data_IF_550602208646
#
_entry.id   IF_550602208646
#
_cell.length_a   1.000
_cell.length_b   1.000
_cell.length_c   1.000
_cell.angle_alpha   90.00
_cell.angle_beta   90.00
_cell.angle_gamma   90.00
#
_symmetry.space_group_name_H-M   'P 1'
#
loop_
_entity.id
_entity.type
_entity.pdbx_description
1 polymer ?
#
# COMPACT_ATOMS: atom_id res chain seq x y z
N UNK A 1 9.91 43.28 24.81
CA UNK A 1 9.56 44.03 25.68
C UNK A 1 8.87 45.22 26.31
N UNK A 2 7.45 45.23 26.26
CA UNK A 2 6.65 46.19 26.79
C UNK A 2 5.41 45.48 27.58
N UNK A 3 4.53 46.63 27.79
CA UNK A 3 3.39 46.17 28.80
C UNK A 3 2.43 45.27 27.81
N UNK A 4 2.33 45.12 26.65
CA UNK A 4 1.86 44.08 25.69
C UNK A 4 2.36 43.28 25.39
N UNK A 5 3.80 42.78 26.08
CA UNK A 5 4.43 41.29 25.39
C UNK A 5 3.66 39.86 26.26
N UNK A 6 3.49 39.25 25.22
CA UNK A 6 3.39 38.08 25.57
C UNK A 6 4.01 37.65 26.62
N UNK A 7 3.67 36.70 27.36
CA UNK A 7 4.42 36.22 28.43
C UNK A 7 3.96 34.50 28.53
N UNK A 8 5.23 34.35 27.44
CA UNK A 8 5.40 32.66 27.80
C UNK A 8 5.42 31.92 29.19
N UNK A 9 5.92 32.66 30.07
CA UNK A 9 5.89 31.80 31.22
C UNK A 9 4.84 32.26 32.56
N UNK A 10 3.73 32.66 32.20
CA UNK A 10 2.45 33.16 32.53
C UNK A 10 1.52 31.87 32.65
N UNK A 11 0.84 31.06 33.07
CA UNK A 11 -0.35 30.67 33.00
C UNK A 11 -1.52 31.46 32.94
N UNK A 12 -2.85 31.76 32.18
CA UNK A 12 -4.19 32.78 32.25
C UNK A 12 -3.55 33.82 32.41
N UNK A 13 -2.38 34.77 32.25
CA UNK A 13 -2.32 35.98 32.57
C UNK A 13 -2.10 36.95 30.70
N UNK A 14 -2.30 36.44 29.99
CA UNK A 14 -2.33 37.24 28.39
C UNK A 14 -3.98 37.51 28.01
N UNK A 15 -3.50 38.51 27.78
CA UNK A 15 -4.73 39.24 27.10
C UNK A 15 -5.05 38.48 25.81
N UNK A 16 -6.10 38.28 25.29
CA UNK A 16 -6.78 38.05 23.84
C UNK A 16 -5.94 38.91 22.87
N UNK A 17 -5.50 40.20 22.91
CA UNK A 17 -4.94 40.97 22.13
C UNK A 17 -3.16 40.40 22.00
N UNK A 18 -2.53 40.23 23.42
CA UNK A 18 -1.41 39.78 23.46
C UNK A 18 -1.52 38.42 22.76
N UNK A 19 -2.08 37.24 23.00
CA UNK A 19 -2.58 35.96 22.24
C UNK A 19 -2.61 36.51 20.47
N UNK A 20 -3.21 37.36 20.31
CA UNK A 20 -3.69 37.71 18.98
C UNK A 20 -2.02 38.53 18.00
N UNK A 21 -1.49 38.97 19.30
CA UNK A 21 0.17 39.38 18.80
C UNK A 21 0.94 38.49 18.12
N UNK A 22 0.79 37.35 18.85
CA UNK A 22 1.68 36.05 18.86
C UNK A 22 1.37 34.71 17.80
N UNK A 23 -0.09 35.07 17.78
CA UNK A 23 -0.60 33.84 16.59
C UNK A 23 -1.02 34.63 15.39
N UNK A 24 -0.56 33.40 14.09
CA UNK A 24 -0.15 33.51 12.89
C UNK A 24 -0.83 32.07 12.34
N UNK A 25 -1.35 32.40 11.11
CA UNK A 25 -1.75 31.25 10.33
C UNK A 25 -0.89 30.70 9.80
N UNK A 26 -0.18 29.28 9.31
CA UNK A 26 0.67 28.70 8.35
C UNK A 26 -0.31 28.00 7.38
N UNK A 27 -0.27 28.41 6.25
CA UNK A 27 -0.79 27.93 5.07
C UNK A 27 0.02 27.30 4.00
N UNK A 28 -0.55 25.88 3.67
CA UNK A 28 0.04 25.05 2.33
C UNK A 28 -1.04 24.87 1.85
N UNK A 29 -0.63 25.32 0.34
CA UNK A 29 -1.47 24.50 -0.71
C UNK A 29 -0.95 24.21 -1.68
N UNK A 30 -1.35 23.03 -1.78
CA UNK A 30 -0.51 21.85 -2.59
C UNK A 30 -1.94 21.76 -4.07
N UNK A 31 -1.19 22.26 -5.39
CA UNK A 31 -2.03 21.82 -6.79
C UNK A 31 -1.71 20.84 -7.41
N UNK A 32 -1.69 19.38 -7.42
CA UNK A 32 -1.05 18.51 -8.27
C UNK A 32 -2.13 18.73 -9.68
N UNK A 33 -1.67 18.50 -11.02
CA UNK A 33 -2.45 18.68 -12.00
C UNK A 33 -2.16 17.55 -12.43
N UNK A 34 -2.84 16.60 -13.36
CA UNK A 34 -2.72 15.84 -14.72
C UNK A 34 -3.85 16.19 -15.75
N UNK A 35 -2.99 16.58 -17.12
CA UNK A 35 -3.51 16.03 -18.39
C UNK A 35 -3.13 15.17 -19.02
N UNK A 36 -4.10 14.20 -19.39
CA UNK A 36 -3.67 13.15 -20.12
C UNK A 36 -4.54 12.80 -21.54
N UNK A 37 -4.44 12.56 -23.02
CA UNK A 37 -4.50 12.12 -24.19
C UNK A 37 -3.78 10.90 -25.01
N UNK A 38 -5.20 9.73 -24.63
CA UNK A 38 -4.41 8.52 -25.42
C UNK A 38 -5.51 8.10 -26.02
N UNK A 39 -5.23 7.07 -26.64
CA UNK A 39 -5.27 6.33 -28.39
C UNK A 39 -5.42 5.26 -27.77
N UNK A 40 -6.05 3.61 -27.87
CA UNK A 40 -6.52 2.68 -28.14
C UNK A 40 -7.49 2.31 -28.89
N UNK A 41 -6.39 0.68 -29.32
CA UNK A 41 -7.28 -0.28 -30.12
C UNK A 41 -7.30 -1.29 -30.26
N UNK A 42 -8.24 -2.30 -29.97
CA UNK A 42 -8.32 -3.93 -29.95
C UNK A 42 -8.96 -4.11 -30.82
N UNK A 43 -8.73 -5.94 -31.50
CA UNK A 43 -9.47 -6.56 -31.92
C UNK A 43 -8.47 -7.94 -32.68
N UNK A 44 -9.37 -8.92 -33.23
CA UNK A 44 -8.81 -9.77 -33.85
C UNK A 44 -7.99 -9.50 -34.91
N UNK A 45 -6.68 -9.40 -34.80
CA UNK A 45 -5.66 -9.80 -35.96
C UNK A 45 -5.49 -10.44 -36.95
N UNK A 46 -5.45 -12.31 -36.32
CA UNK A 46 -5.40 -13.02 -37.69
C UNK A 46 -6.11 -14.15 -36.86
N UNK A 47 -6.27 -15.40 -37.97
CA UNK A 47 -6.68 -16.57 -37.81
C UNK A 47 -5.77 -17.60 -38.16
N UNK A 48 -5.08 -18.43 -36.36
CA UNK A 48 -4.59 -19.26 -36.49
C UNK A 48 -5.29 -20.58 -36.27
N UNK A 49 -5.09 -22.38 -36.50
CA UNK A 49 -5.90 -23.47 -36.56
C UNK A 49 -6.16 -23.37 -35.45
N UNK A 50 -5.44 -23.22 -34.46
CA UNK A 50 -5.79 -23.32 -32.94
C UNK A 50 -7.22 -22.40 -32.66
N UNK A 51 -7.14 -20.84 -32.82
CA UNK A 51 -8.37 -19.91 -32.86
C UNK A 51 -7.49 -18.51 -33.64
N UNK A 52 -8.59 -17.42 -32.95
CA UNK A 52 -8.16 -15.63 -33.05
C UNK A 52 -7.07 -15.33 -32.58
N UNK A 53 -5.89 -15.35 -32.98
CA UNK A 53 -5.46 -13.88 -31.96
C UNK A 53 -5.95 -12.40 -31.90
N UNK A 54 -5.95 -12.45 -30.64
CA UNK A 54 -6.39 -10.87 -30.59
C UNK A 54 -5.30 -9.92 -30.17
N UNK A 55 -5.29 -8.92 -30.45
CA UNK A 55 -4.37 -7.84 -30.32
C UNK A 55 -4.96 -6.72 -29.36
N UNK A 56 -4.07 -5.83 -28.71
CA UNK A 56 -4.48 -4.13 -28.20
C UNK A 56 -3.03 -3.68 -28.66
N UNK A 57 -2.94 -2.47 -29.12
CA UNK A 57 -2.35 -1.65 -28.47
C UNK A 57 -2.95 0.01 -28.39
N UNK A 58 -1.93 0.91 -28.08
CA UNK A 58 -2.14 2.04 -27.77
C UNK A 58 -1.07 3.05 -27.45
N UNK A 59 -1.33 4.38 -27.48
CA UNK A 59 -0.26 5.25 -26.95
C UNK A 59 -0.59 6.42 -26.47
N UNK A 60 -0.51 6.99 -25.15
CA UNK A 60 -0.72 8.20 -24.19
C UNK A 60 0.61 8.67 -24.17
N UNK A 61 0.00 10.38 -24.23
CA UNK A 61 0.26 11.45 -23.51
C UNK A 61 -0.10 11.86 -21.98
N UNK A 62 0.88 11.96 -21.24
CA UNK A 62 0.28 12.79 -20.22
C UNK A 62 1.04 13.92 -19.36
N UNK A 63 0.82 14.81 -18.97
CA UNK A 63 1.86 15.86 -18.61
C UNK A 63 1.38 16.17 -16.54
N UNK A 64 2.06 15.70 -16.05
CA UNK A 64 2.25 15.89 -14.47
C UNK A 64 2.71 17.19 -14.16
N UNK A 65 2.15 17.92 -12.88
CA UNK A 65 2.36 18.68 -12.55
C UNK A 65 2.19 19.35 -10.94
N UNK A 66 3.00 19.39 -10.07
CA UNK A 66 2.87 19.91 -8.80
C UNK A 66 3.27 21.02 -8.59
N UNK A 67 2.37 22.21 -8.07
CA UNK A 67 2.72 23.50 -7.03
C UNK A 67 2.08 23.36 -5.77
N UNK A 68 3.48 24.03 -5.26
CA UNK A 68 3.27 24.21 -3.64
C UNK A 68 3.46 25.41 -3.22
N UNK A 69 2.32 26.30 -2.69
CA UNK A 69 2.48 27.69 -2.54
C UNK A 69 2.71 27.94 -0.91
N UNK A 70 3.01 29.02 -0.44
CA UNK A 70 3.19 28.80 1.41
C UNK A 70 2.62 30.20 1.45
N UNK A 71 2.25 31.09 2.60
CA UNK A 71 2.49 32.30 2.73
C UNK A 71 3.90 32.58 3.83
N UNK A 72 3.90 34.24 2.88
CA UNK A 72 5.40 34.68 3.92
C UNK A 72 5.73 33.84 4.71
N UNK A 73 5.28 34.23 6.44
CA UNK A 73 5.24 33.51 7.26
C UNK A 73 5.61 32.48 7.50
N UNK A 74 5.01 31.16 6.84
CA UNK A 74 5.71 30.06 6.61
C UNK A 74 7.05 30.24 5.89
N UNK A 75 6.66 30.74 4.71
CA UNK A 75 8.41 30.56 4.14
C UNK A 75 9.41 30.95 4.37
N UNK A 76 9.40 32.08 5.47
CA UNK A 76 10.32 32.55 6.25
C UNK A 76 11.15 31.89 7.57
N UNK A 77 9.93 30.66 7.90
CA UNK A 77 10.15 29.96 8.95
C UNK A 77 9.52 30.72 10.11
N UNK A 78 8.96 31.70 10.37
CA UNK A 78 8.77 32.91 11.16
C UNK A 78 7.81 32.33 12.28
N UNK A 79 7.58 31.03 12.32
CA UNK A 79 6.54 30.53 13.37
C UNK A 79 7.60 29.66 14.41
N UNK A 80 7.51 29.46 15.40
CA UNK A 80 8.20 29.04 16.48
C UNK A 80 8.65 27.50 16.32
N UNK A 81 9.38 27.04 15.95
CA UNK A 81 9.50 25.36 16.08
C UNK A 81 9.57 25.12 14.30
N UNK A 82 9.39 25.73 13.43
CA UNK A 82 9.13 25.90 11.68
C UNK A 82 10.98 26.04 11.54
N UNK A 83 10.81 25.22 10.60
CA UNK A 83 12.95 25.38 9.73
C UNK A 83 12.20 26.32 8.26
N UNK A 84 11.19 26.73 7.94
CA UNK A 84 10.24 27.61 6.95
C UNK A 84 10.11 26.21 5.92
N UNK A 85 10.00 26.80 4.51
CA UNK A 85 9.49 26.16 3.78
C UNK A 85 9.70 26.78 1.97
N UNK A 86 10.51 26.50 1.14
CA UNK A 86 10.71 26.96 -0.03
C UNK A 86 9.62 26.16 -0.93
N UNK A 87 8.31 27.29 -1.56
CA UNK A 87 7.87 26.84 -2.34
C UNK A 87 8.15 26.59 -3.71
N UNK A 88 7.77 25.44 -5.10
CA UNK A 88 7.85 24.67 -5.75
C UNK A 88 6.49 24.74 -6.69
N UNK A 89 7.31 24.67 -8.25
CA UNK A 89 6.32 24.09 -9.38
C UNK A 89 7.33 23.34 -9.88
N UNK A 90 6.73 22.27 -9.95
CA UNK A 90 7.60 21.08 -10.49
C UNK A 90 6.38 20.21 -11.91
N UNK A 91 7.20 19.75 -12.84
CA UNK A 91 6.34 19.49 -14.49
C UNK A 91 7.19 18.16 -14.74
N UNK A 92 6.61 17.34 -15.36
CA UNK A 92 6.74 16.22 -16.02
C UNK A 92 6.15 15.53 -17.24
N UNK A 93 6.69 15.70 -18.43
CA UNK A 93 6.05 15.18 -19.68
C UNK A 93 6.41 14.00 -19.29
N UNK A 94 5.16 12.48 -19.89
CA UNK A 94 5.61 11.14 -20.27
C UNK A 94 4.63 10.86 -21.61
N UNK A 95 5.32 9.93 -22.43
CA UNK A 95 5.02 9.79 -23.21
C UNK A 95 5.03 7.68 -23.41
N UNK A 96 4.30 7.60 -23.49
CA UNK A 96 3.99 5.85 -23.90
C UNK A 96 3.40 5.51 -25.23
N UNK A 97 4.04 4.26 -25.01
CA UNK A 97 3.25 2.69 -26.06
C UNK A 97 2.99 1.84 -25.58
N UNK A 98 2.19 1.25 -25.97
CA UNK A 98 1.82 -0.19 -25.40
C UNK A 98 1.40 -1.48 -26.67
N UNK A 99 1.85 -2.00 -26.38
CA UNK A 99 0.81 -3.78 -26.85
C UNK A 99 0.56 -4.68 -26.20
N UNK A 100 -0.37 -5.23 -26.72
CA UNK A 100 -0.50 -6.80 -26.07
C UNK A 100 -1.13 -7.99 -26.86
N UNK A 101 -0.61 -8.92 -27.29
CA UNK A 101 -1.45 -9.83 -28.03
C UNK A 101 -1.55 -11.33 -27.25
N UNK A 102 -2.65 -11.95 -27.57
CA UNK A 102 -3.46 -13.23 -26.84
C UNK A 102 -3.56 -14.10 -27.91
N UNK A 103 -2.42 -15.57 -27.63
CA UNK A 103 -2.70 -16.33 -28.80
C UNK A 103 -2.71 -17.86 -28.44
N UNK A 104 -4.14 -18.46 -28.81
CA UNK A 104 -4.41 -19.87 -28.12
C UNK A 104 -3.48 -20.40 -29.18
N UNK A 105 -3.29 -21.35 -28.22
CA UNK A 105 -1.68 -22.23 -28.45
C UNK A 105 -2.61 -23.80 -28.64
N UNK A 106 -3.53 -24.10 -28.47
CA UNK A 106 -4.46 -24.97 -28.85
C UNK A 106 -5.89 -24.84 -29.35
N UNK A 107 -6.16 -25.54 -29.77
CA UNK A 107 -7.40 -25.14 -30.69
C UNK A 107 -8.81 -25.14 -29.67
N UNK A 108 -9.20 -24.37 -29.66
CA UNK A 108 -10.81 -24.34 -28.86
C UNK A 108 -11.72 -26.02 -28.93
N UNK A 109 -12.23 -26.26 -27.62
CA UNK A 109 -13.32 -27.06 -27.39
C UNK A 109 -14.38 -26.70 -28.22
N UNK A 110 -15.11 -27.93 -28.59
CA UNK A 110 -16.57 -27.65 -29.10
C UNK A 110 -17.88 -27.34 -28.07
N UNK A 111 -18.04 -25.71 -28.26
CA UNK A 111 -18.87 -25.22 -26.78
C UNK A 111 -17.98 -24.35 -26.37
N UNK A 112 -16.98 -24.57 -26.03
CA UNK A 112 -16.48 -23.64 -24.85
C UNK A 112 -15.83 -22.04 -25.97
N UNK A 113 -15.50 -21.17 -25.44
CA UNK A 113 -15.29 -19.66 -25.74
C UNK A 113 -13.78 -19.32 -25.27
N UNK A 114 -12.56 -20.13 -24.67
CA UNK A 114 -11.38 -19.94 -24.35
C UNK A 114 -10.54 -21.38 -24.80
N UNK A 115 -9.50 -21.05 -25.55
CA UNK A 115 -8.28 -22.11 -25.72
C UNK A 115 -7.68 -22.93 -24.39
N UNK A 116 -7.89 -23.80 -24.25
CA UNK A 116 -7.74 -24.81 -23.32
C UNK A 116 -5.95 -24.31 -23.17
N UNK A 117 -5.35 -24.13 -23.93
CA UNK A 117 -3.32 -23.45 -23.82
C UNK A 117 -3.36 -22.27 -24.39
N UNK A 118 -3.12 -21.09 -23.60
CA UNK A 118 -3.21 -20.08 -23.85
C UNK A 118 -2.00 -18.90 -23.82
N UNK A 119 -1.31 -18.01 -24.37
CA UNK A 119 -0.23 -17.11 -24.31
C UNK A 119 -0.43 -15.76 -24.35
N UNK A 120 -0.43 -14.98 -23.30
CA UNK A 120 -0.64 -13.78 -23.87
C UNK A 120 0.98 -13.32 -23.41
N UNK A 121 1.48 -12.14 -24.29
CA UNK A 121 1.94 -11.36 -24.35
C UNK A 121 2.21 -9.95 -24.46
N UNK A 122 2.50 -8.94 -23.68
CA UNK A 122 2.49 -7.45 -23.83
C UNK A 122 4.18 -7.00 -23.27
N UNK A 123 3.66 -5.64 -23.88
CA UNK A 123 4.72 -4.63 -23.41
C UNK A 123 4.75 -3.16 -23.58
N UNK A 124 5.20 -2.40 -22.93
CA UNK A 124 4.80 -0.93 -22.33
C UNK A 124 6.29 -0.39 -22.39
N UNK A 125 6.78 1.24 -22.92
CA UNK A 125 7.68 1.60 -23.05
C UNK A 125 6.98 3.30 -22.54
N UNK A 126 7.62 3.73 -21.98
CA UNK A 126 7.51 4.68 -21.45
C UNK A 126 8.57 5.91 -21.42
N UNK A 127 8.58 7.44 -21.68
CA UNK A 127 9.51 8.17 -22.02
C UNK A 127 9.60 9.22 -21.04
N UNK A 128 9.61 9.54 -19.86
CA UNK A 128 9.68 10.23 -19.18
C UNK A 128 11.13 11.80 -19.08
N UNK A 129 10.56 12.36 -19.18
CA UNK A 129 11.33 14.45 -19.47
C UNK A 129 12.18 14.29 -18.45
N UNK A 130 11.97 13.59 -17.41
CA UNK A 130 12.75 14.05 -16.23
C UNK A 130 13.96 12.62 -15.71
N UNK A 131 13.52 11.68 -15.92
CA UNK A 131 14.50 10.38 -15.49
C UNK A 131 14.97 9.66 -16.81
N UNK A 132 14.14 9.50 -17.90
CA UNK A 132 14.75 8.69 -18.99
C UNK A 132 13.36 7.63 -19.03
N UNK A 133 13.75 6.48 -20.03
CA UNK A 133 12.71 5.71 -20.54
C UNK A 133 13.30 4.34 -19.59
N UNK A 134 11.33 3.72 -19.97
CA UNK A 134 11.48 2.34 -18.55
C UNK A 134 10.98 1.17 -20.11
N UNK A 135 10.88 0.27 -20.00
CA UNK A 135 10.48 -0.76 -20.73
C UNK A 135 9.94 -1.87 -19.73
N UNK A 136 8.46 -2.19 -20.22
CA UNK A 136 7.89 -3.54 -19.01
C UNK A 136 7.18 -4.22 -19.91
N UNK A 137 7.79 -5.19 -20.01
CA UNK A 137 7.05 -6.75 -20.76
C UNK A 137 6.53 -7.50 -19.50
N UNK A 138 5.17 -8.12 -20.12
CA UNK A 138 4.75 -9.26 -19.28
C UNK A 138 4.58 -10.37 -20.31
N UNK A 139 4.66 -11.34 -19.59
CA UNK A 139 4.35 -12.81 -20.50
C UNK A 139 3.13 -13.63 -19.13
N UNK A 140 2.15 -14.22 -19.62
CA UNK A 140 1.01 -15.21 -19.20
C UNK A 140 1.10 -16.18 -19.80
N UNK A 141 0.82 -17.69 -19.47
CA UNK A 141 0.46 -18.88 -19.90
C UNK A 141 -0.33 -19.17 -19.06
N UNK A 142 -1.78 -19.49 -19.75
CA UNK A 142 -2.69 -20.26 -19.13
C UNK A 142 -3.19 -21.88 -19.61
N UNK A 143 -3.04 -22.63 -19.06
CA UNK A 143 -3.44 -24.20 -19.39
C UNK A 143 -4.30 -24.91 -18.51
N UNK A 144 -5.88 -24.81 -19.14
CA UNK A 144 -7.12 -25.82 -18.42
C UNK A 144 -7.09 -27.12 -18.91
N UNK A 145 -6.61 -28.37 -18.44
CA UNK A 145 -6.73 -29.24 -18.96
C UNK A 145 -7.72 -30.16 -17.97
N UNK A 146 -7.94 -31.69 -18.12
CA UNK A 146 -8.72 -32.70 -17.49
C UNK A 146 -10.48 -32.08 -17.07
N UNK A 147 -10.59 -31.88 -18.82
CA UNK A 147 -12.10 -31.56 -18.37
C UNK A 147 -12.37 -30.06 -18.11
N UNK A 148 -11.46 -29.16 -18.02
CA UNK A 148 -11.29 -27.67 -17.34
C UNK A 148 -11.20 -27.95 -15.69
N UNK A 149 -11.33 -28.70 -14.85
CA UNK A 149 -11.34 -29.20 -13.62
C UNK A 149 -9.90 -29.11 -13.14
N UNK A 150 -8.82 -28.68 -13.39
CA UNK A 150 -7.88 -28.03 -13.69
C UNK A 150 -6.96 -27.09 -14.34
N UNK A 151 -6.82 -25.94 -14.13
CA UNK A 151 -6.15 -24.75 -14.59
C UNK A 151 -4.81 -24.23 -13.83
N UNK A 152 -3.78 -24.48 -14.68
CA UNK A 152 -2.54 -24.05 -14.09
C UNK A 152 -2.24 -22.84 -15.03
N UNK A 153 -1.35 -21.87 -14.16
CA UNK A 153 -1.13 -20.67 -14.52
C UNK A 153 -0.15 -20.00 -14.17
N UNK A 154 1.10 -19.54 -15.39
CA UNK A 154 2.07 -18.94 -14.58
C UNK A 154 2.49 -17.14 -15.59
N UNK A 155 2.85 -16.87 -15.03
CA UNK A 155 3.28 -15.05 -15.09
C UNK A 155 4.60 -14.55 -14.69
N UNK A 156 4.97 -14.13 -16.09
CA UNK A 156 6.36 -13.36 -15.17
C UNK A 156 6.14 -11.57 -15.99
N UNK A 157 6.59 -10.71 -15.05
CA UNK A 157 5.90 -9.65 -14.99
C UNK A 157 7.26 -8.81 -14.62
N UNK A 158 7.77 -7.39 -15.58
CA UNK A 158 8.65 -6.89 -15.16
C UNK A 158 7.44 -5.17 -14.89
N UNK A 159 7.81 -4.44 -13.46
CA UNK A 159 7.02 -3.72 -13.36
C UNK A 159 7.62 -1.85 -12.78
N UNK A 160 7.55 -1.14 -12.95
CA UNK A 160 8.57 0.16 -12.36
C UNK A 160 7.93 0.75 -11.40
N UNK A 161 8.34 2.11 -10.29
CA UNK A 161 7.82 2.71 -10.20
C UNK A 161 8.86 4.12 -10.14
N UNK A 162 7.94 5.48 -10.62
CA UNK A 162 8.56 6.78 -11.00
C UNK A 162 8.90 7.27 -9.55
N UNK A 163 9.46 7.74 -9.52
CA UNK A 163 10.59 8.44 -8.74
C UNK A 163 9.14 9.89 -8.51
N UNK A 164 9.28 10.63 -7.06
CA UNK A 164 8.38 11.46 -7.14
C UNK A 164 8.61 12.80 -7.72
N UNK A 165 7.87 13.62 -8.26
CA UNK A 165 8.49 14.62 -8.86
C UNK A 165 9.18 15.62 -8.24
N UNK A 166 8.94 16.13 -6.76
CA UNK A 166 9.99 16.18 -5.55
C UNK A 166 11.11 15.72 -5.85
N UNK A 167 11.30 14.18 -5.27
CA UNK A 167 12.64 13.40 -5.59
C UNK A 167 13.60 13.31 -6.91
N UNK A 168 12.79 13.56 -8.24
CA UNK A 168 13.61 13.90 -9.39
C UNK A 168 14.33 15.12 -9.79
N UNK A 169 13.70 16.37 -8.62
CA UNK A 169 14.52 17.69 -8.52
C UNK A 169 15.47 18.07 -7.74
N UNK A 170 16.43 18.88 -8.32
CA UNK A 170 17.20 19.20 -7.24
C UNK A 170 16.96 20.99 -6.84
N UNK A 171 15.32 21.06 -7.36
CA UNK A 171 15.10 22.35 -7.33
C UNK A 171 13.96 22.00 -5.38
N UNK A 172 13.86 20.81 -4.97
CA UNK A 172 13.49 20.68 -3.94
C UNK A 172 13.94 20.69 -3.08
N UNK A 173 13.27 20.91 -1.80
CA UNK A 173 14.36 21.45 -0.52
C UNK A 173 12.89 21.37 0.49
N UNK A 174 12.88 20.13 1.42
CA UNK A 174 12.35 20.30 2.49
C UNK A 174 13.03 20.59 3.69
N UNK A 175 12.48 21.58 4.39
CA UNK A 175 13.88 21.66 5.70
C UNK A 175 13.04 21.14 7.18
N UNK A 176 13.43 20.07 7.98
CA UNK A 176 13.47 20.07 9.24
C UNK A 176 14.02 20.12 9.93
N UNK A 177 13.80 20.03 11.50
CA UNK A 177 14.79 20.52 13.04
C UNK A 177 14.79 18.60 13.24
N UNK A 178 16.29 17.71 13.07
CA UNK A 178 16.07 16.82 13.62
C UNK A 178 17.63 16.60 14.85
N UNK A 179 17.39 16.21 16.39
CA UNK A 179 17.86 15.80 17.12
C UNK A 179 19.48 14.70 16.27
N UNK A 180 20.45 14.84 16.27
CA UNK A 180 21.42 13.76 15.56
C UNK A 180 22.85 13.57 16.60
N UNK A 181 23.29 12.42 16.43
CA UNK A 181 24.41 12.40 17.31
C UNK A 181 25.76 12.63 16.61
N UNK A 182 26.23 13.44 16.64
CA UNK A 182 27.62 14.39 16.00
C UNK A 182 28.56 12.58 16.30
N UNK A 183 29.09 12.24 15.19
CA UNK A 183 30.24 11.41 15.18
C UNK A 183 31.42 11.98 15.59
N UNK A 184 31.77 12.88 15.66
CA UNK A 184 32.96 13.33 15.97
C UNK A 184 33.30 13.83 17.15
N UNK A 185 31.88 14.36 17.70
CA UNK A 185 32.08 15.41 19.59
C UNK A 185 30.86 13.78 20.36
N UNK A 186 30.51 12.67 19.92
CA UNK A 186 29.55 11.79 20.46
C UNK A 186 28.72 12.57 21.47
N UNK A 187 28.22 13.95 20.84
CA UNK A 187 27.04 14.54 21.70
C UNK A 187 25.97 14.55 20.37
N UNK A 188 24.50 14.85 21.10
CA UNK A 188 23.41 14.82 20.71
C UNK A 188 23.54 16.94 19.77
N UNK A 189 23.43 16.98 18.68
CA UNK A 189 23.04 18.38 18.33
C UNK A 189 21.85 18.47 17.74
N UNK A 190 21.15 19.14 17.79
CA UNK A 190 20.00 19.62 16.91
C UNK A 190 20.39 20.20 15.85
N UNK A 191 19.83 19.49 14.49
CA UNK A 191 20.59 19.66 13.47
C UNK A 191 19.65 20.04 12.83
N UNK A 192 19.57 21.26 11.47
CA UNK A 192 18.81 21.94 10.63
C UNK A 192 18.96 20.62 9.29
N UNK A 193 17.69 20.00 9.25
CA UNK A 193 17.83 18.95 8.06
C UNK A 193 17.24 19.74 7.03
N UNK A 194 17.98 19.00 5.87
CA UNK A 194 17.11 19.22 4.28
C UNK A 194 16.88 18.13 3.73
N UNK A 195 15.79 17.59 3.26
CA UNK A 195 15.54 16.31 1.90
C UNK A 195 15.52 17.15 1.14
N UNK A 196 16.79 16.58 -0.17
CA UNK A 196 17.09 17.61 -1.16
C UNK A 196 16.48 16.44 -2.17
N UNK A 197 16.41 16.42 -3.58
CA UNK A 197 15.81 15.86 -4.97
C UNK A 197 17.10 15.99 -5.70
N UNK A 198 17.24 15.20 -6.30
CA UNK A 198 18.30 14.89 -7.45
C UNK A 198 18.11 14.43 -8.99
N UNK A 199 18.60 14.92 -9.85
CA UNK A 199 18.54 14.80 -11.25
C UNK A 199 18.77 13.10 -11.64
N UNK A 200 19.67 12.86 -10.65
CA UNK A 200 20.22 11.31 -11.21
C UNK A 200 19.18 9.91 -10.37
N UNK A 201 18.24 10.68 -9.58
CA UNK A 201 17.43 9.27 -9.94
C UNK A 201 16.93 8.50 -10.20
N UNK A 202 16.79 7.40 -10.13
CA UNK A 202 16.21 6.40 -11.36
C UNK A 202 14.65 5.76 -10.88
N UNK A 203 13.85 5.16 -11.83
CA UNK A 203 12.63 4.47 -11.27
C UNK A 203 13.32 3.22 -10.46
N UNK A 204 12.33 2.85 -9.12
CA UNK A 204 12.56 1.53 -8.65
C UNK A 204 12.20 0.78 -9.91
N UNK A 205 12.94 -0.62 -9.70
CA UNK A 205 12.41 -1.83 -10.92
C UNK A 205 12.05 -2.98 -10.32
N UNK A 206 10.77 -3.59 -10.49
CA UNK A 206 10.41 -4.91 -10.15
C UNK A 206 10.58 -5.83 -11.18
N UNK A 207 10.30 -7.38 -10.68
CA UNK A 207 10.08 -8.67 -11.62
C UNK A 207 9.68 -9.47 -10.65
N UNK A 208 8.17 -9.03 -11.26
CA UNK A 208 6.97 -10.43 -10.15
C UNK A 208 7.35 -12.16 -11.07
N UNK A 209 7.04 -12.74 -10.52
CA UNK A 209 6.78 -14.49 -11.19
C UNK A 209 5.66 -14.93 -10.12
N UNK A 210 4.55 -15.58 -10.97
CA UNK A 210 3.51 -15.80 -10.18
C UNK A 210 3.33 -17.46 -11.11
N UNK A 211 2.98 -18.74 -10.28
CA UNK A 211 2.99 -20.19 -10.61
C UNK A 211 1.87 -20.18 -9.35
N UNK A 212 0.69 -20.77 -10.21
CA UNK A 212 -0.99 -20.88 -9.50
C UNK A 212 -1.60 -21.98 -10.13
N UNK A 213 -2.39 -22.72 -9.46
CA UNK A 213 -3.28 -24.07 -9.81
C UNK A 213 -4.98 -23.66 -9.67
N UNK A 214 -5.87 -24.01 -10.01
CA UNK A 214 -7.24 -23.70 -9.31
C UNK A 214 -7.77 -25.43 -10.30
N UNK A 215 -8.31 -25.77 -8.78
CA UNK A 215 -8.95 -27.04 -8.80
C UNK A 215 -10.65 -26.44 -8.83
N UNK A 216 -11.66 -27.31 -9.94
CA UNK A 216 -13.10 -27.13 -9.71
C UNK A 216 -13.44 -28.67 -9.77
N UNK A 217 -13.59 -29.64 -9.27
CA UNK A 217 -13.43 -31.39 -9.34
C UNK A 217 -15.16 -30.82 -9.95
N UNK A 218 -15.72 -31.29 -10.93
CA UNK A 218 -16.86 -31.77 -11.05
C UNK A 218 -17.32 -33.02 -10.52
N UNK A 219 -16.61 -33.69 -9.40
CA UNK A 219 -17.34 -34.57 -8.49
C UNK A 219 -17.93 -34.02 -7.34
N UNK A 220 -17.77 -32.75 -6.97
CA UNK A 220 -18.31 -31.71 -5.61
C UNK A 220 -18.47 -30.51 -6.78
N UNK A 221 -19.36 -30.78 -7.16
CA UNK A 221 -19.69 -29.12 -7.96
C UNK A 221 -19.72 -28.01 -6.22
N UNK A 222 -19.53 -26.78 -7.24
CA UNK A 222 -19.37 -25.90 -6.55
C UNK A 222 -18.45 -25.33 -5.50
N UNK A 223 -17.26 -26.41 -5.86
CA UNK A 223 -16.33 -26.29 -4.97
C UNK A 223 -14.99 -25.78 -5.79
N UNK A 224 -14.11 -24.63 -5.97
CA UNK A 224 -12.95 -24.25 -6.33
C UNK A 224 -11.86 -24.37 -5.06
N UNK A 225 -10.90 -24.83 -5.83
CA UNK A 225 -9.69 -24.60 -4.75
C UNK A 225 -8.61 -24.05 -5.83
N UNK A 226 -7.71 -22.85 -4.69
CA UNK A 226 -6.85 -22.33 -5.76
C UNK A 226 -5.38 -22.28 -4.87
N UNK A 227 -4.56 -22.22 -5.11
CA UNK A 227 -2.87 -22.03 -4.97
C UNK A 227 -2.02 -21.55 -5.85
N UNK A 228 -1.56 -20.80 -5.27
CA UNK A 228 -0.50 -19.58 -5.92
C UNK A 228 0.75 -19.50 -5.19
N UNK A 229 1.80 -19.74 -5.53
CA UNK A 229 3.59 -19.00 -5.66
C UNK A 229 3.38 -17.50 -5.86
N UNK A 230 3.89 -16.81 -5.28
CA UNK A 230 4.59 -15.59 -5.86
C UNK A 230 6.16 -15.38 -5.43
N UNK A 231 6.66 -14.40 -6.18
CA UNK A 231 8.14 -13.89 -6.07
C UNK A 231 8.20 -12.69 -6.92
N UNK A 232 8.63 -11.67 -6.02
CA UNK A 232 8.60 -10.40 -6.23
C UNK A 232 10.09 -9.74 -5.69
N UNK A 233 10.65 -9.49 -6.55
CA UNK A 233 11.55 -8.74 -6.42
C UNK A 233 11.93 -7.13 -6.76
N UNK A 234 12.60 -6.42 -5.93
CA UNK A 234 12.47 -4.99 -6.24
C UNK A 234 14.00 -4.47 -5.99
N UNK A 235 14.63 -3.64 -6.96
CA UNK A 235 15.85 -2.82 -7.16
C UNK A 235 15.58 -1.83 -7.23
N UNK A 236 16.93 -0.99 -6.94
CA UNK A 236 16.41 0.34 -6.87
C UNK A 236 15.72 1.56 -6.00
N UNK A 237 15.37 0.79 -4.99
CA UNK A 237 14.51 1.25 -3.78
C UNK A 237 14.61 2.91 -3.55
N UNK A 238 13.92 3.62 -3.53
CA UNK A 238 13.93 5.21 -2.75
C UNK A 238 13.73 4.91 -1.62
N UNK A 239 14.87 4.88 -0.50
CA UNK A 239 14.25 4.72 0.88
C UNK A 239 13.98 6.26 1.61
N UNK A 240 13.27 6.41 2.23
CA UNK A 240 13.45 8.10 3.13
C UNK A 240 14.98 8.15 3.10
N UNK A 241 14.96 9.90 3.24
CA UNK A 241 16.12 10.77 3.62
C UNK A 241 16.38 9.96 4.86
N UNK A 242 17.72 9.39 5.37
CA UNK A 242 17.92 9.32 7.05
C UNK A 242 19.59 10.17 6.56
N UNK A 243 18.91 11.43 7.72
CA UNK A 243 19.95 12.75 8.12
C UNK A 243 21.15 11.99 8.87
N UNK A 244 20.66 11.16 10.15
CA UNK A 244 22.10 10.61 10.84
C UNK A 244 23.08 9.58 9.79
N UNK A 245 22.67 8.89 8.61
CA UNK A 245 23.27 8.02 8.45
C UNK A 245 23.93 8.94 7.26
N UNK A 246 23.55 10.00 6.81
CA UNK A 246 24.28 11.11 6.23
C UNK A 246 25.54 11.43 6.51
N UNK A 247 24.83 12.15 7.88
CA UNK A 247 26.01 12.15 9.12
C UNK A 247 27.21 11.63 9.35
N UNK A 248 26.95 10.65 9.51
CA UNK A 248 28.19 9.10 9.66
C UNK A 248 28.86 9.06 8.23
N UNK A 249 28.11 9.77 7.21
CA UNK A 249 29.16 9.24 6.13
C UNK A 249 28.55 7.98 5.24
N UNK A 250 27.44 7.11 5.68
CA UNK A 250 27.20 6.03 5.26
C UNK A 250 25.69 5.81 3.83
N UNK A 251 25.38 7.22 3.57
CA UNK A 251 24.47 7.90 3.20
C UNK A 251 24.60 8.76 1.77
N UNK A 252 24.51 9.11 0.58
CA UNK A 252 24.66 10.33 -0.25
C UNK A 252 24.29 12.06 0.53
N UNK A 253 24.88 12.41 0.89
CA UNK A 253 24.24 14.09 0.90
C UNK A 253 25.63 14.77 1.63
N UNK A 254 25.65 16.09 1.79
CA UNK A 254 26.41 16.70 2.07
C UNK A 254 26.03 17.74 3.69
N UNK A 255 27.17 17.76 4.44
CA UNK A 255 27.26 18.19 5.65
C UNK A 255 28.41 19.32 5.85
N UNK A 256 27.47 20.36 5.80
CA UNK A 256 28.20 21.61 5.65
C UNK A 256 28.56 22.08 7.35
N UNK A 257 29.60 22.29 7.51
CA UNK A 257 30.05 22.57 8.87
C UNK A 257 30.35 23.58 8.95
N UNK A 258 30.57 24.70 10.24
CA UNK A 258 30.77 26.20 11.16
C UNK A 258 30.23 27.56 10.18
N UNK A 259 29.50 26.99 9.63
CA UNK A 259 28.79 28.19 9.06
C UNK A 259 26.99 28.29 9.64
N UNK A 260 26.52 28.39 10.94
CA UNK A 260 25.46 28.67 11.68
C UNK A 260 24.87 29.92 12.00
N UNK A 261 23.81 29.90 10.78
CA UNK A 261 22.63 30.94 11.68
C UNK A 261 21.48 30.15 10.74
N UNK A 262 21.70 28.89 11.55
CA UNK A 262 20.08 28.69 11.36
C UNK A 262 18.74 28.96 12.48
N UNK A 263 17.31 29.15 12.23
CA UNK A 263 16.26 29.70 13.15
C UNK A 263 16.68 28.90 14.37
N UNK A 264 17.12 27.92 14.83
CA UNK A 264 17.42 27.38 15.91
C UNK A 264 18.39 27.08 16.27
N UNK A 265 20.06 27.80 16.10
CA UNK A 265 20.93 28.45 16.91
C UNK A 265 21.94 27.05 16.36
N UNK A 266 21.64 25.72 15.71
CA UNK A 266 22.50 24.72 15.27
C UNK A 266 23.12 24.79 14.60
N UNK A 267 24.92 24.60 14.81
CA UNK A 267 26.08 24.92 13.46
C UNK A 267 26.02 23.73 13.10
N UNK A 268 24.91 23.15 12.84
CA UNK A 268 25.14 21.57 11.99
C UNK A 268 23.42 21.89 11.12
N UNK A 269 24.26 21.42 9.40
CA UNK A 269 23.30 21.63 8.60
C UNK A 269 23.83 20.31 7.68
N UNK A 270 22.67 19.21 7.56
CA UNK A 270 22.65 18.08 6.62
C UNK A 270 21.52 18.17 5.49
N UNK A 271 22.48 18.24 4.34
CA UNK A 271 21.18 17.95 3.18
C UNK A 271 21.06 16.15 2.89
N UNK A 272 20.47 15.78 2.35
CA UNK A 272 20.07 14.35 2.75
C UNK A 272 19.46 13.91 1.31
N UNK A 273 20.58 13.29 0.29
CA UNK A 273 19.84 13.51 -1.18
C UNK A 273 18.67 12.23 -1.38
N UNK A 274 17.65 12.43 -2.09
CA UNK A 274 17.10 11.40 -2.66
C UNK A 274 17.80 10.88 -3.25
N UNK A 275 17.98 9.22 -3.20
CA UNK A 275 18.98 7.64 -3.94
C UNK A 275 18.66 6.74 -4.36
N UNK A 276 18.91 5.91 -5.18
CA UNK A 276 18.13 4.67 -4.92
C UNK A 276 19.50 3.83 -4.78
N UNK A 277 18.72 3.32 -3.39
CA UNK A 277 19.48 1.89 -2.94
C UNK A 277 18.48 0.93 -2.33
N UNK A 278 19.23 -0.32 -2.33
CA UNK A 278 18.56 -1.23 -1.79
C UNK A 278 17.55 -2.26 -2.78
N UNK A 279 17.41 -3.41 -1.68
CA UNK A 279 16.57 -5.01 -2.82
C UNK A 279 15.62 -5.02 -1.91
N UNK A 280 14.57 -5.51 -2.03
CA UNK A 280 13.40 -6.23 -1.33
C UNK A 280 13.44 -6.89 -1.96
N UNK A 281 13.41 -8.35 -1.42
CA UNK A 281 12.71 -9.81 -2.38
C UNK A 281 11.63 -10.34 -0.78
N UNK A 282 10.25 -10.44 -1.71
CA UNK A 282 9.11 -11.21 -0.84
C UNK A 282 8.60 -12.85 -1.86
N UNK A 283 8.48 -13.50 -0.86
CA UNK A 283 8.01 -14.78 -1.57
C UNK A 283 6.87 -15.30 -0.64
N UNK A 284 6.06 -16.22 -1.25
CA UNK A 284 4.50 -16.03 -0.70
C UNK A 284 4.13 -17.36 -1.22
N UNK A 285 2.82 -17.79 -1.01
CA UNK A 285 2.11 -18.41 -1.11
C UNK A 285 0.62 -18.26 -0.78
N UNK A 286 -0.90 -18.45 -1.71
CA UNK A 286 -1.96 -18.27 -1.08
C UNK A 286 -2.76 -18.92 -1.73
N UNK A 287 -3.62 -19.75 -0.30
CA UNK A 287 -4.63 -20.69 -0.56
C UNK A 287 -5.53 -19.89 0.04
N UNK A 288 -6.66 -20.69 -1.67
CA UNK A 288 -8.06 -20.25 -1.20
C UNK A 288 -9.09 -21.39 -1.41
N UNK A 289 -10.45 -21.59 -0.92
CA UNK A 289 -11.12 -22.48 -0.96
C UNK A 289 -12.45 -21.82 -0.75
N UNK A 290 -13.02 -21.73 -2.01
CA UNK A 290 -14.19 -20.90 -2.12
C UNK A 290 -15.56 -22.67 -2.35
N UNK A 291 -16.94 -22.47 -1.21
CA UNK A 291 -17.54 -24.10 -1.65
C UNK A 291 -18.89 -23.51 -1.65
N UNK A 292 -19.83 -23.37 -2.49
CA UNK A 292 -21.05 -23.53 -2.58
C UNK A 292 -21.23 -24.63 -2.69
N UNK A 293 -22.35 -25.11 -1.35
CA UNK A 293 -22.89 -26.14 -0.86
C UNK A 293 -24.39 -26.58 -1.69
N UNK A 294 -24.33 -27.63 -2.79
CA UNK A 294 -25.06 -27.92 -3.08
C UNK A 294 -26.25 -27.19 -2.33
N UNK A 295 -27.83 -27.32 -3.52
CA UNK A 295 -29.07 -26.80 -2.72
C UNK A 295 -29.60 -27.05 -1.62
N UNK A 296 -28.98 -27.12 -0.14
CA UNK A 296 -30.04 -27.67 1.06
C UNK A 296 -31.40 -27.38 1.29
N UNK A 297 -31.95 -28.31 2.01
CA UNK A 297 -33.24 -27.73 2.72
C UNK A 297 -33.30 -26.55 3.30
N UNK A 298 -31.98 -26.87 4.25
CA UNK A 298 -31.79 -25.26 4.75
C UNK A 298 -31.51 -24.20 4.49
N UNK A 299 -31.37 -23.78 3.04
CA UNK A 299 -30.95 -22.90 1.83
C UNK A 299 -29.93 -22.70 1.81
N UNK A 300 -29.35 -21.73 0.98
CA UNK A 300 -28.02 -21.77 0.37
C UNK A 300 -26.74 -21.40 1.21
N UNK A 301 -25.55 -22.27 1.22
CA UNK A 301 -24.60 -21.81 1.64
C UNK A 301 -23.38 -22.27 1.33
N UNK A 302 -22.69 -20.76 1.59
CA UNK A 302 -21.30 -20.39 1.08
C UNK A 302 -20.12 -20.66 1.91
N UNK A 303 -18.75 -21.34 1.68
CA UNK A 303 -18.18 -21.07 2.26
C UNK A 303 -17.13 -20.71 1.73
N UNK A 304 -15.88 -20.13 2.27
CA UNK A 304 -14.45 -18.87 1.78
C UNK A 304 -13.63 -19.19 2.99
N UNK A 305 -12.61 -19.29 2.45
CA UNK A 305 -11.12 -19.73 2.99
C UNK A 305 -10.54 -19.34 2.31
N UNK A 306 -9.11 -17.79 3.09
CA UNK A 306 -8.19 -17.84 2.18
C UNK A 306 -7.27 -17.78 3.00
N UNK A 307 -5.90 -18.19 3.29
CA UNK A 307 -5.22 -18.25 3.71
C UNK A 307 -3.73 -17.46 2.79
N UNK A 308 -3.11 -16.70 3.81
CA UNK A 308 -1.73 -15.91 2.86
C UNK A 308 -0.68 -16.17 3.85
N UNK A 309 0.34 -16.95 3.27
CA UNK A 309 1.98 -17.51 3.40
C UNK A 309 2.88 -16.60 3.16
N UNK A 310 3.17 -15.60 4.01
CA UNK A 310 4.61 -14.79 4.07
C UNK A 310 5.66 -15.62 4.32
N UNK A 311 6.30 -16.44 2.78
CA UNK A 311 8.08 -17.19 3.26
C UNK A 311 9.21 -16.49 3.84
N UNK A 312 9.35 -14.84 2.86
CA UNK A 312 9.92 -14.72 2.99
C UNK A 312 9.89 -13.03 2.63
N UNK A 313 10.60 -12.41 3.42
CA UNK A 313 10.83 -10.68 3.04
C UNK A 313 12.01 -10.17 3.12
N UNK A 314 12.51 -10.23 2.74
CA UNK A 314 14.23 -9.80 2.78
C UNK A 314 14.46 -8.34 2.34
N UNK A 315 15.12 -7.67 2.96
CA UNK A 315 15.32 -6.13 2.50
C UNK A 315 16.80 -6.04 2.65
N UNK A 316 17.37 -5.28 2.18
CA UNK A 316 18.61 -4.53 2.33
C UNK A 316 18.79 -3.03 2.48
N UNK A 317 19.62 -2.91 3.66
CA UNK A 317 19.56 -1.75 4.37
C UNK A 317 20.50 -1.58 3.80
N UNK A 318 21.20 0.12 3.79
CA UNK A 318 22.46 0.66 3.87
C UNK A 318 23.59 0.36 4.75
N UNK A 319 22.89 1.30 5.73
CA UNK A 319 23.85 0.86 6.64
C UNK A 319 24.12 -0.74 7.41
N UNK A 320 23.12 -1.61 6.71
CA UNK A 320 23.39 -2.70 7.47
C UNK A 320 24.23 -4.12 6.38
N UNK A 321 25.34 -4.41 6.93
CA UNK A 321 26.40 -5.05 5.80
C UNK A 321 25.62 -6.60 5.11
N UNK A 322 24.55 -7.11 5.89
CA UNK A 322 24.10 -7.88 5.99
C UNK A 322 22.41 -7.71 5.31
N UNK A 323 21.55 -8.92 4.41
CA UNK A 323 19.90 -8.98 3.79
C UNK A 323 19.51 -9.28 5.18
N UNK A 324 18.05 -8.90 5.84
CA UNK A 324 17.35 -8.72 7.07
C UNK A 324 16.13 -9.54 6.33
N UNK A 325 15.87 -10.59 7.07
CA UNK A 325 14.48 -11.17 6.72
C UNK A 325 13.53 -10.71 7.71
N UNK A 326 12.28 -10.07 7.16
CA UNK A 326 11.38 -9.67 8.09
C UNK A 326 10.40 -10.40 8.24
N UNK A 327 10.39 -10.98 7.83
CA UNK A 327 9.40 -12.38 7.59
C UNK A 327 8.61 -12.61 9.15
N UNK A 328 7.60 -12.68 9.71
CA UNK A 328 7.15 -12.94 10.83
C UNK A 328 7.87 -11.68 11.84
N UNK A 329 8.38 -10.56 11.64
CA UNK A 329 8.59 -9.67 12.47
C UNK A 329 7.92 -8.41 12.35
N UNK A 330 7.98 -7.76 13.20
CA UNK A 330 7.85 -6.23 13.63
C UNK A 330 9.06 -5.29 13.37
N UNK A 331 8.90 -4.53 12.32
CA UNK A 331 10.00 -3.69 12.05
C UNK A 331 9.83 -2.30 12.95
N UNK A 332 11.00 -2.02 14.19
CA UNK A 332 10.60 -1.30 15.01
C UNK A 332 11.33 0.34 14.37
N UNK A 333 12.03 -0.22 13.68
CA UNK A 333 12.38 1.28 12.47
C UNK A 333 11.15 1.63 11.88
N UNK A 334 9.82 0.71 11.85
CA UNK A 334 8.71 1.19 11.31
C UNK A 334 8.10 2.80 11.53
N UNK A 335 8.26 3.73 12.86
CA UNK A 335 8.11 4.98 12.83
C UNK A 335 8.26 5.68 11.54
N UNK A 336 9.77 5.78 10.87
CA UNK A 336 10.07 6.29 9.56
C UNK A 336 9.08 5.58 8.60
N UNK A 337 8.56 6.47 7.57
CA UNK A 337 7.52 6.37 6.21
C UNK A 337 7.95 5.28 5.50
N UNK A 338 8.87 4.74 5.25
CA UNK A 338 9.62 3.35 4.63
C UNK A 338 9.18 1.91 5.63
N UNK A 339 8.22 1.91 6.51
CA UNK A 339 8.52 0.80 7.60
C UNK A 339 7.18 -0.43 7.22
N UNK A 340 7.63 -1.41 7.07
CA UNK A 340 6.99 -2.49 6.32
C UNK A 340 5.63 -2.91 7.53
N UNK A 341 5.59 -2.08 8.88
CA UNK A 341 5.16 -2.62 9.38
C UNK A 341 4.98 -4.31 10.77
N UNK A 342 3.61 -4.57 10.99
CA UNK A 342 4.17 -6.02 11.10
C UNK A 342 3.22 -6.86 9.99
N UNK A 343 4.41 -7.73 9.83
CA UNK A 343 4.91 -8.88 8.68
C UNK A 343 4.41 -10.31 9.09
N UNK A 344 3.00 -10.95 9.63
CA UNK A 344 2.94 -12.27 10.02
C UNK A 344 3.27 -12.83 9.42
N UNK A 345 3.84 -14.01 9.31
CA UNK A 345 3.94 -15.15 8.25
C UNK A 345 2.88 -15.77 8.09
N UNK A 346 1.40 -15.99 8.55
CA UNK A 346 0.32 -16.53 8.38
C UNK A 346 -0.94 -14.94 8.42
N UNK A 347 -1.50 -15.22 7.67
CA UNK A 347 -2.92 -14.37 7.30
C UNK A 347 -4.11 -15.32 7.35
N UNK A 348 -5.27 -15.30 7.46
CA UNK A 348 -6.43 -16.13 7.63
C UNK A 348 -7.61 -15.55 7.47
N UNK A 349 -8.70 -15.87 6.50
CA UNK A 349 -9.71 -15.15 6.41
C UNK A 349 -10.45 -17.12 5.85
N UNK A 350 -11.73 -17.15 7.02
CA UNK A 350 -12.44 -17.58 7.16
C UNK A 350 -14.58 -17.09 7.09
N UNK A 351 -15.15 -17.42 5.89
CA UNK A 351 -16.47 -16.66 5.66
C UNK A 351 -17.11 -17.77 5.82
N UNK A 352 -18.44 -17.58 6.69
CA UNK A 352 -19.36 -18.65 5.90
C UNK A 352 -20.95 -17.78 6.06
N UNK A 353 -21.35 -18.02 4.72
CA UNK A 353 -22.73 -16.96 4.81
C UNK A 353 -23.68 -18.02 4.25
N UNK A 354 -25.15 -18.01 4.83
CA UNK A 354 -26.30 -19.04 4.52
C UNK A 354 -27.70 -17.37 4.24
N UNK A 355 -28.02 -18.12 3.20
CA UNK A 355 -29.63 -17.31 3.00
C UNK A 355 -30.68 -18.87 2.68
N UNK A 356 -31.69 -18.08 3.49
CA UNK A 356 -33.26 -19.17 3.31
C UNK A 356 -34.14 -18.50 3.61
N UNK A 357 -34.72 -18.15 2.56
CA UNK A 357 -36.21 -17.24 2.17
C UNK A 357 -35.45 -15.52 2.66
N UNK A 358 -36.43 -14.90 3.24
CA UNK A 358 -35.67 -14.11 3.88
C UNK A 358 -34.78 -13.56 4.25
N UNK A 359 -33.96 -14.79 5.16
CA UNK A 359 -33.46 -14.61 6.14
C UNK A 359 -32.09 -14.86 5.70
N UNK A 360 -30.98 -14.16 6.17
CA UNK A 360 -29.62 -13.78 5.95
C UNK A 360 -28.20 -13.93 7.39
N UNK A 361 -26.85 -14.69 7.10
CA UNK A 361 -26.47 -15.16 8.13
C UNK A 361 -25.23 -14.87 7.50
N UNK A 362 -24.45 -14.35 8.10
CA UNK A 362 -22.97 -14.34 7.94
C UNK A 362 -21.77 -14.10 9.11
N UNK A 363 -20.70 -15.55 9.37
CA UNK A 363 -20.00 -15.34 10.33
C UNK A 363 -18.69 -15.08 9.41
N UNK A 364 -17.87 -14.47 10.37
CA UNK A 364 -16.00 -14.01 9.61
C UNK A 364 -14.98 -14.70 10.97
N UNK A 365 -14.66 -15.06 10.33
CA UNK A 365 -13.34 -15.31 11.27
C UNK A 365 -11.77 -14.85 10.55
N UNK A 366 -11.60 -13.88 11.18
CA UNK A 366 -10.15 -13.21 10.32
C UNK A 366 -8.78 -14.02 11.59
N UNK A 367 -7.73 -14.39 11.13
CA UNK A 367 -7.03 -14.64 12.02
C UNK A 367 -5.32 -14.25 11.25
N UNK A 368 -4.67 -13.68 12.54
CA UNK A 368 -3.52 -13.27 12.20
C UNK A 368 -2.28 -13.61 12.86
N UNK A 369 -1.52 -14.13 12.30
CA UNK A 369 0.03 -15.10 13.16
C UNK A 369 0.53 -14.35 14.29
N UNK A 370 0.92 -15.03 15.25
CA UNK A 370 2.21 -14.33 15.98
C UNK A 370 3.17 -13.73 15.38
N UNK A 371 4.08 -12.73 15.53
CA UNK A 371 5.34 -11.89 15.46
C UNK A 371 6.35 -11.92 16.45
N UNK A 372 7.39 -11.18 16.15
CA UNK A 372 9.18 -10.99 16.98
C UNK A 372 8.72 -9.27 16.63
N UNK A 373 8.95 -9.04 17.96
CA UNK A 373 9.56 -7.48 18.00
C UNK A 373 10.84 -7.63 17.15
N UNK A 374 11.62 -6.78 16.40
CA UNK A 374 12.85 -6.56 15.60
C UNK A 374 13.32 -5.64 15.65
N UNK A 375 14.66 -5.68 15.99
CA UNK A 375 15.39 -4.13 16.06
C UNK A 375 15.93 -3.99 14.51
N UNK A 376 16.82 -2.41 14.18
CA UNK A 376 16.69 -2.17 13.02
C UNK A 376 18.08 -2.91 12.44
N UNK A 377 19.13 -3.80 12.99
CA UNK A 377 19.46 -5.13 12.36
C UNK A 377 18.77 -6.08 11.86
N UNK A 378 17.63 -6.19 12.51
CA UNK A 378 16.49 -7.65 12.07
C UNK A 378 16.81 -8.36 12.96
N UNK A 379 16.85 -8.27 13.89
CA UNK A 379 17.45 -9.51 14.96
C UNK A 379 16.08 -9.07 16.08
N UNK A 380 15.72 -10.65 16.34
CA UNK A 380 14.49 -10.43 17.63
C UNK A 380 15.10 -10.00 18.93
N UNK A 381 14.12 -8.52 19.36
CA UNK A 381 14.28 -8.00 21.19
C UNK A 381 14.08 -8.75 22.05
N UNK A 382 13.39 -10.25 21.59
CA UNK A 382 12.97 -11.13 22.67
C UNK A 382 11.74 -11.16 22.74
N UNK A 383 10.70 -10.02 22.21
CA UNK A 383 9.71 -9.39 22.66
C UNK A 383 8.72 -10.49 21.40
N UNK A 384 7.76 -11.45 21.91
CA UNK A 384 6.51 -12.04 20.94
C UNK A 384 5.18 -11.83 20.99
N UNK A 385 4.99 -10.79 19.90
CA UNK A 385 3.29 -10.68 19.78
C UNK A 385 2.66 -11.68 19.57
N UNK A 386 1.92 -12.24 20.53
CA UNK A 386 0.68 -13.50 20.15
C UNK A 386 -0.04 -14.02 18.78
N UNK A 387 -0.55 -14.24 18.61
CA UNK A 387 -1.52 -14.68 17.38
C UNK A 387 -2.94 -13.78 17.94
N UNK A 388 -4.02 -13.33 16.84
CA UNK A 388 -4.97 -12.14 16.84
C UNK A 388 -5.90 -13.02 16.24
N UNK A 389 -7.01 -13.18 17.01
CA UNK A 389 -8.02 -13.68 16.06
C UNK A 389 -9.73 -12.92 16.84
N UNK A 390 -10.07 -12.37 15.45
CA UNK A 390 -11.48 -11.92 15.81
C UNK A 390 -12.15 -12.88 14.89
N UNK A 391 -13.87 -12.78 15.64
CA UNK A 391 -14.92 -13.34 15.18
C UNK A 391 -16.00 -12.57 14.74
N UNK A 392 -16.47 -11.98 13.43
CA UNK A 392 -17.70 -11.23 13.38
C UNK A 392 -18.84 -12.25 13.27
N UNK A 393 -19.60 -12.06 13.35
CA UNK A 393 -21.40 -12.36 13.44
C UNK A 393 -22.35 -11.36 12.51
N UNK A 394 -23.26 -11.92 11.67
CA UNK A 394 -24.32 -10.73 10.92
C UNK A 394 -25.83 -11.59 10.71
N UNK A 395 -26.56 -11.11 11.47
CA UNK A 395 -27.73 -12.02 10.94
C UNK A 395 -28.89 -10.41 10.10
N UNK A 396 -29.38 -11.16 8.81
CA UNK A 396 -30.26 -9.95 8.17
C UNK A 396 -31.49 -10.56 7.83
N UNK A 397 -32.38 -9.43 7.84
CA UNK A 397 -33.71 -9.91 7.49
C UNK A 397 -34.37 -9.19 6.31
N UNK A 398 -34.89 -9.44 4.75
CA UNK A 398 -35.20 -9.20 3.68
C UNK A 398 -36.94 -8.75 3.95
N UNK A 399 -37.05 -7.73 3.61
CA UNK A 399 -39.06 -7.44 2.86
C UNK A 399 -38.59 -7.07 1.58
N UNK A 400 -39.13 -7.34 0.82
CA UNK A 400 -39.43 -7.42 -0.72
C UNK A 400 -38.54 -7.99 -1.07
N UNK A 401 -38.59 -7.08 -2.87
CA UNK A 401 -36.95 -7.95 -3.49
C UNK A 401 -37.24 -9.67 -3.91
N UNK A 402 -36.55 -9.99 -4.55
CA UNK A 402 -36.41 -11.59 -5.03
C UNK A 402 -36.02 -12.34 -3.94
N UNK A 403 -36.15 -12.00 -2.38
CA UNK A 403 -36.28 -13.11 -1.30
C UNK A 403 -37.06 -12.87 0.16
N UNK A 404 -38.04 -11.81 -0.64
CA UNK A 404 -39.31 -11.90 0.63
C UNK A 404 -40.19 -11.13 0.28
N UNK A 405 -41.42 -11.22 0.79
CA UNK A 405 -42.59 -10.73 0.31
C UNK A 405 -42.63 -8.95 0.73
N UNK A 406 -42.73 -7.92 -0.22
CA UNK A 406 -43.07 -6.61 0.38
C UNK A 406 -44.47 -6.79 0.78
N UNK A 407 -44.85 -6.10 1.96
CA UNK A 407 -45.73 -5.29 2.43
C UNK A 407 -46.75 -4.79 1.17
N UNK A 408 -47.61 -4.63 1.01
CA UNK A 408 -48.86 -3.66 0.18
C UNK A 408 -48.52 -2.50 0.45
N UNK A 409 -48.72 -2.17 1.94
CA UNK A 409 -48.85 -0.66 2.39
C UNK A 409 -47.07 0.15 2.40
N UNK A 410 -45.94 -0.67 2.31
CA UNK A 410 -45.09 0.27 1.91
C UNK A 410 -44.75 0.21 0.32
N UNK A 411 -44.16 1.69 0.13
CA UNK A 411 -44.16 2.47 -0.61
C UNK A 411 -42.19 1.98 -1.11
N UNK A 412 -41.99 0.62 -1.05
CA UNK A 412 -40.67 0.44 -1.60
C UNK A 412 -40.62 -0.69 -2.12
N UNK A 413 -39.54 -0.92 -2.90
CA UNK A 413 -39.32 -2.13 -3.56
C UNK A 413 -38.50 -3.15 -2.95
N UNK A 414 -37.48 -3.27 -2.04
CA UNK A 414 -37.09 -4.02 -0.76
C UNK A 414 -36.73 -3.27 0.41
N UNK A 415 -36.50 -3.73 1.50
CA UNK A 415 -36.11 -3.37 2.31
C UNK A 415 -35.13 -4.16 3.25
N UNK A 416 -33.69 -4.27 3.82
CA UNK A 416 -32.96 -5.22 4.49
C UNK A 416 -32.27 -4.45 6.18
N UNK A 417 -33.28 -5.24 7.29
CA UNK A 417 -32.36 -5.20 8.50
C UNK A 417 -31.44 -5.82 8.66
N UNK A 418 -30.26 -5.75 9.03
CA UNK A 418 -29.39 -6.19 9.34
C UNK A 418 -29.15 -5.94 11.16
N UNK A 419 -28.20 -7.01 11.94
CA UNK A 419 -27.78 -6.92 13.28
C UNK A 419 -26.38 -7.52 13.38
N UNK A 420 -25.39 -7.01 13.56
CA UNK A 420 -24.21 -7.24 13.56
C UNK A 420 -23.42 -6.88 14.85
N UNK A 421 -22.53 -7.58 14.87
CA UNK A 421 -21.63 -7.72 15.86
C UNK A 421 -20.17 -8.35 15.65
N UNK A 422 -19.09 -7.21 15.35
CA UNK A 422 -17.68 -7.21 15.12
C UNK A 422 -16.95 -7.80 16.73
N UNK A 423 -15.56 -8.56 16.48
CA UNK A 423 -15.10 -8.88 17.36
C UNK A 423 -16.05 -9.18 18.80
N UNK A 424 -16.79 -10.37 18.12
CA UNK A 424 -18.01 -11.33 19.02
C UNK A 424 -17.42 -11.50 20.64
N UNK A 425 -16.10 -11.49 20.51
CA UNK A 425 -15.77 -12.84 22.03
C UNK A 425 -14.76 -11.37 22.79
N UNK A 426 -14.85 -10.29 22.41
CA UNK A 426 -14.11 -9.13 22.68
C UNK A 426 -13.05 -9.16 23.35
N UNK A 427 -12.24 -9.86 22.19
CA UNK A 427 -10.58 -9.84 21.83
C UNK A 427 -9.69 -8.67 22.45
N UNK A 428 -9.18 -8.69 23.28
CA UNK A 428 -8.23 -7.88 23.43
C UNK A 428 -6.93 -7.77 22.14
N UNK A 429 -6.70 -6.63 21.95
CA UNK A 429 -5.64 -6.52 21.19
C UNK A 429 -3.98 -6.74 21.51
N UNK A 430 -3.31 -7.49 20.72
CA UNK A 430 -2.15 -7.48 21.36
C UNK A 430 -1.16 -6.94 21.77
N UNK A 431 -0.62 -6.61 22.99
CA UNK A 431 0.36 -5.53 23.73
C UNK A 431 1.84 -5.03 22.49
N UNK A 432 2.06 -4.15 22.51
CA UNK A 432 3.27 -3.96 21.56
C UNK A 432 4.00 -3.17 22.36
N UNK A 433 5.17 -3.04 22.27
CA UNK A 433 6.18 -2.13 23.14
C UNK A 433 6.28 -1.18 22.78
N UNK A 434 5.34 -0.39 21.35
CA UNK A 434 5.45 1.33 20.78
C UNK A 434 4.62 2.22 21.68
N UNK A 435 5.09 3.30 20.85
CA UNK A 435 4.54 4.58 21.68
C UNK A 435 2.91 4.42 21.95
N UNK A 436 2.09 3.55 21.19
CA UNK A 436 1.25 3.60 21.70
C UNK A 436 0.47 2.29 21.93
N UNK A 437 1.93 1.33 22.44
CA UNK A 437 1.11 0.10 23.12
C UNK A 437 0.60 -0.77 21.99
N UNK A 438 0.26 -0.70 21.09
CA UNK A 438 -0.61 -1.51 19.82
C UNK A 438 0.01 -1.33 18.33
N UNK A 439 -0.35 -1.98 17.58
CA UNK A 439 -0.39 -1.66 15.76
C UNK A 439 -1.30 -1.21 15.81
N UNK A 440 -2.05 0.10 15.07
CA UNK A 440 -2.37 0.61 14.76
C UNK A 440 -2.57 0.84 13.81
N UNK A 441 -1.90 -0.01 12.57
CA UNK A 441 -2.29 -0.25 11.46
C UNK A 441 -2.70 -1.61 11.34
N UNK A 442 -2.77 -2.82 12.13
CA UNK A 442 -3.02 -4.24 12.25
C UNK A 442 -4.53 -4.44 13.10
N UNK A 443 -4.53 -3.79 14.08
CA UNK A 443 -5.12 -3.72 15.00
C UNK A 443 -6.49 -2.32 15.20
N UNK A 444 -7.88 -3.06 15.77
CA UNK A 444 -9.06 -1.93 15.95
C UNK A 444 -9.06 -2.35 17.63
N UNK A 445 -9.18 -0.79 18.36
CA UNK A 445 -9.08 -0.61 19.72
C UNK A 445 -10.49 -0.84 20.16
N UNK A 446 -11.56 -0.47 19.16
CA UNK A 446 -12.94 -0.82 19.43
C UNK A 446 -13.26 -1.66 20.40
N UNK A 447 -12.84 -2.93 20.18
CA UNK A 447 -13.49 -4.07 20.82
C UNK A 447 -14.32 -4.71 20.21
N UNK A 448 -15.38 -5.14 21.29
CA UNK A 448 -16.54 -6.06 20.60
C UNK A 448 -17.34 -4.07 20.27
N UNK A 449 -17.88 -4.35 18.95
CA UNK A 449 -18.70 -3.20 18.17
C UNK A 449 -20.31 -4.09 17.82
N UNK A 450 -21.44 -3.13 18.22
CA UNK A 450 -22.76 -3.88 17.84
C UNK A 450 -23.11 -2.71 17.07
N UNK A 451 -23.90 -3.19 16.23
CA UNK A 451 -24.45 -2.12 15.37
C UNK A 451 -25.76 -2.73 14.20
N UNK A 452 -26.84 -1.88 13.66
CA UNK A 452 -27.92 -2.08 13.12
C UNK A 452 -27.75 -0.86 12.35
N UNK A 453 -28.34 -1.97 11.09
CA UNK A 453 -28.26 -1.41 9.57
C UNK A 453 -29.79 -1.07 8.83
N UNK A 454 -30.17 -0.90 8.72
CA UNK A 454 -31.47 -0.75 7.69
C UNK A 454 -31.10 -0.23 5.85
N UNK A 455 -31.57 -0.75 5.20
CA UNK A 455 -30.97 -0.31 4.11
C UNK A 455 -32.41 -0.14 3.01
N UNK A 456 -32.51 0.50 2.20
CA UNK A 456 -34.33 0.54 1.69
C UNK A 456 -33.86 0.55 0.29
N UNK A 457 -34.55 0.20 -1.17
CA UNK A 457 -33.98 -0.01 -2.34
C UNK A 457 -36.26 0.75 -2.57
N UNK A 458 -35.69 1.67 -3.30
CA UNK A 458 -37.28 2.50 -4.01
C UNK A 458 -37.49 2.45 -5.17
#
# INVERSE_FOLDING_TARGET
>A
TGANAFNPFCNQCNSAEQFAGVLGTSAYNIRFESDLVDVRASGPLFELPTGTVQAAAGAEHRREQVKVYTDPLTESGGFVGSSGFTPYDLERDISSVFAEVRIPLMATREGEYESPLELSLAARYEDYSDFGSTSNPLATLRYSTWDDQLTLRASWATAYLAPYLEYASPLYRYPYTETLLDPLTNTAIDAQVYTVGTADIKPETSTTRNFGLILTPKAIPGLTVSLDYYRIRQNDLIPGTDAQSVLNGDTPGRVPRGHGIGPAGGDLIVEAYAYNLGERNMEGYDFAVNYRLPKTAFGDIKLDLSLSRLAKFEIHRLAAPNKIDLAGGYDIAADSFFSAGALPKTRGLFAASWNNGPWGATTQINYMGGYDEMDYDGVATGSHIGSYVTTDLQASYSLGGKRGASPSWLPVDAMRFSLGVENLFDRDVPFVKLINGYNRFENDLRGRFVYARVAVDF
#
